data_IF_971467718316
#
_entry.id   IF_971467718316
#
_cell.length_a   1.000
_cell.length_b   1.000
_cell.length_c   1.000
_cell.angle_alpha   90.00
_cell.angle_beta   90.00
_cell.angle_gamma   90.00
#
_symmetry.space_group_name_H-M   'P 1'
#
loop_
_entity.id
_entity.type
_entity.pdbx_description
1 polymer ?
#
# COMPACT_ATOMS: atom_id res chain seq x y z
N UNK A 1 -10.74 7.61 -8.95
CA UNK A 1 -9.65 7.31 -7.57
C UNK A 1 -10.32 7.36 -6.61
N UNK A 2 -10.12 6.13 -5.78
CA UNK A 2 -10.50 6.30 -4.08
C UNK A 2 -9.43 6.10 -2.85
N UNK A 3 -9.55 6.88 -1.99
CA UNK A 3 -8.50 7.45 -0.95
C UNK A 3 -8.71 6.34 0.56
N UNK A 4 -7.68 4.97 0.57
CA UNK A 4 -8.29 4.76 2.13
C UNK A 4 -7.26 4.60 3.31
N UNK A 5 -7.31 5.18 4.35
CA UNK A 5 -6.42 5.39 5.40
C UNK A 5 -6.10 3.58 5.92
N UNK A 6 -5.00 3.25 6.10
CA UNK A 6 -4.57 1.53 6.43
C UNK A 6 -3.59 1.66 7.47
N UNK A 7 -3.54 0.73 8.63
CA UNK A 7 -1.91 0.35 9.16
C UNK A 7 -1.78 -1.19 8.87
N UNK A 8 -0.48 -1.67 8.49
CA UNK A 8 -0.17 -2.67 8.78
C UNK A 8 0.40 -3.16 9.86
N UNK A 9 -0.37 -3.82 10.74
CA UNK A 9 0.38 -4.45 12.16
C UNK A 9 1.43 -5.52 12.28
N UNK A 10 1.51 -6.39 10.61
CA UNK A 10 2.90 -6.88 10.45
C UNK A 10 3.91 -7.11 9.13
N UNK A 11 4.18 -7.71 8.78
CA UNK A 11 4.70 -7.90 7.19
C UNK A 11 3.87 -8.95 6.68
N UNK A 12 3.62 -9.64 7.57
CA UNK A 12 2.40 -10.44 6.44
C UNK A 12 1.22 -9.81 6.35
N UNK A 13 0.65 -8.95 6.60
CA UNK A 13 -0.43 -8.44 6.61
C UNK A 13 -0.40 -7.61 4.93
N UNK A 14 1.48 -6.61 4.91
CA UNK A 14 2.05 -6.39 3.73
C UNK A 14 1.52 -7.10 2.71
N UNK A 15 2.23 -8.20 2.75
CA UNK A 15 2.26 -9.57 1.81
C UNK A 15 0.84 -9.67 1.26
N UNK A 16 -0.08 -10.23 2.13
CA UNK A 16 -1.08 -10.34 1.99
C UNK A 16 -1.93 -9.02 0.80
N UNK A 17 -1.66 -7.96 1.45
CA UNK A 17 -2.19 -6.66 0.96
C UNK A 17 -1.85 -6.73 -0.65
N UNK A 18 -0.14 -6.74 -0.99
CA UNK A 18 0.79 -6.64 -2.28
C UNK A 18 -0.16 -8.19 -3.35
N UNK A 19 -0.23 -9.45 -2.74
CA UNK A 19 -1.05 -9.98 -3.56
C UNK A 19 -2.30 -9.92 -3.90
N UNK A 20 -2.97 -8.98 -3.35
CA UNK A 20 -4.57 -8.71 -3.62
C UNK A 20 -4.57 -7.48 -4.78
N UNK A 21 -3.82 -6.96 -4.46
CA UNK A 21 -3.30 -5.42 -5.36
C UNK A 21 -2.73 -5.88 -6.76
N UNK A 22 -1.94 -7.20 -6.78
CA UNK A 22 -1.10 -7.28 -7.88
C UNK A 22 -2.75 -8.36 -9.00
N UNK A 23 -3.86 -8.38 -8.08
CA UNK A 23 -4.88 -9.19 -9.43
C UNK A 23 -5.96 -8.19 -9.78
N UNK A 24 -5.36 -6.73 -9.10
CA UNK A 24 -6.74 -5.87 -9.45
C UNK A 24 -6.05 -5.03 -10.62
N UNK A 25 -6.54 -4.60 -11.40
CA UNK A 25 -5.87 -4.66 -12.91
C UNK A 25 -5.78 -2.51 -12.47
N UNK A 26 -6.54 -2.14 -12.04
CA UNK A 26 -6.18 -0.95 -11.48
C UNK A 26 -4.56 -0.41 -11.30
N UNK A 27 -4.06 0.99 -10.95
CA UNK A 27 -2.72 1.16 -10.34
C UNK A 27 -3.01 1.74 -9.25
N UNK A 28 -2.45 1.17 -7.98
CA UNK A 28 -2.73 1.20 -6.78
C UNK A 28 -1.36 1.85 -5.82
N UNK A 29 -1.70 2.79 -5.20
CA UNK A 29 -0.73 3.67 -5.11
C UNK A 29 -0.77 3.66 -3.28
N UNK A 30 0.52 3.60 -2.14
CA UNK A 30 1.01 3.53 -0.93
C UNK A 30 1.45 5.19 -0.76
N UNK A 31 1.00 5.61 0.27
CA UNK A 31 1.68 7.21 0.56
C UNK A 31 1.47 7.25 2.20
N UNK A 32 2.97 7.79 2.36
CA UNK A 32 3.04 8.14 4.11
C UNK A 32 3.74 9.67 4.01
N UNK A 33 2.32 10.37 4.30
CA UNK A 33 3.22 12.38 4.31
C UNK A 33 3.32 12.37 2.83
N UNK A 34 4.57 13.20 2.60
CA UNK A 34 5.36 13.08 0.96
C UNK A 34 5.92 11.90 0.50
N UNK A 35 6.08 10.90 0.78
CA UNK A 35 6.61 9.65 0.08
C UNK A 35 5.31 8.67 -0.11
N UNK A 36 5.32 8.72 -1.69
CA UNK A 36 4.59 7.65 -2.64
C UNK A 36 5.47 7.01 -3.15
N UNK A 37 4.97 4.90 -2.49
CA UNK A 37 5.39 3.94 -3.40
C UNK A 37 4.43 3.27 -4.26
N UNK A 38 4.49 2.59 -5.26
CA UNK A 38 3.81 1.42 -5.87
C UNK A 38 3.05 0.55 -4.87
N UNK A 39 1.35 0.39 -4.66
CA UNK A 39 1.23 -0.38 -3.84
C UNK A 39 1.03 -2.06 -4.29
N UNK A 40 1.96 -2.37 -5.50
CA UNK A 40 2.17 -3.70 -5.87
C UNK A 40 3.98 -4.19 -5.80
N UNK A 41 3.90 -3.05 -4.84
CA UNK A 41 5.91 -3.34 -4.34
C UNK A 41 5.94 -3.53 -3.39
N UNK A 42 6.14 -5.08 -2.38
CA UNK A 42 5.94 -5.33 -1.37
C UNK A 42 7.46 -4.33 -0.79
N UNK A 43 8.64 -4.16 -1.09
CA UNK A 43 9.66 -3.75 -0.92
C UNK A 43 9.49 -2.52 -0.75
N UNK A 44 8.55 -1.52 -1.58
CA UNK A 44 8.20 -0.18 -1.53
C UNK A 44 7.49 -0.04 -0.14
N UNK A 45 6.39 -0.65 -0.33
CA UNK A 45 5.57 -0.53 1.00
C UNK A 45 6.34 -0.56 2.68
N UNK A 46 6.97 -2.21 2.81
CA UNK A 46 7.76 -1.83 3.82
C UNK A 46 9.01 -0.58 3.76
N UNK A 47 9.90 -0.37 2.95
CA UNK A 47 10.49 0.97 3.32
C UNK A 47 9.81 2.05 4.03
N UNK A 48 8.64 2.33 3.97
CA UNK A 48 7.53 3.25 4.39
C UNK A 48 7.32 3.01 6.29
N UNK A 49 7.10 1.70 6.47
CA UNK A 49 7.32 0.61 7.48
C UNK A 49 6.14 0.25 7.65
N UNK A 50 5.76 -0.22 9.06
CA UNK A 50 4.83 -1.24 9.99
C UNK A 50 4.29 0.14 10.80
N UNK A 51 3.32 -0.34 11.24
CA UNK A 51 2.93 0.20 12.49
C UNK A 51 2.51 1.44 12.31
N UNK A 52 2.27 2.38 10.74
CA UNK A 52 2.41 3.41 10.64
C UNK A 52 0.84 3.58 9.93
N UNK A 53 0.12 5.15 9.61
CA UNK A 53 -1.09 5.38 8.91
C UNK A 53 -0.52 5.61 7.72
N UNK A 54 -0.64 5.09 6.64
CA UNK A 54 -0.54 4.87 5.43
C UNK A 54 -1.63 5.40 4.39
N UNK A 55 -1.56 5.84 3.41
CA UNK A 55 -3.02 6.30 2.33
C UNK A 55 -2.67 5.52 1.17
N UNK A 56 -3.92 4.18 1.00
CA UNK A 56 -4.26 3.67 -0.46
C UNK A 56 -4.61 4.77 -0.85
N UNK A 57 -4.13 5.06 -2.14
CA UNK A 57 -4.99 5.44 -3.27
C UNK A 57 -4.96 4.72 -4.72
N UNK A 58 -6.37 4.10 -5.12
CA UNK A 58 -6.38 3.38 -6.26
C UNK A 58 -7.04 4.23 -7.31
N UNK A 59 -7.03 4.36 -8.61
CA UNK A 59 -6.92 4.76 -9.51
C UNK A 59 -7.57 3.80 -10.33
N UNK A 60 -8.56 4.70 -11.58
CA UNK A 60 -9.71 4.18 -11.76
C UNK A 60 -9.31 4.17 -13.35
#
# INVERSE_FOLDING_TARGET
MTTREVMFDSVEDVKRFVQQSEKQPEDIDVCCGSCMVDGKSMLGILSLGIHKKLNVVIHD
#
